data_IF_296678733419
#
_entry.id   IF_296678733419
#
_cell.length_a   1.000
_cell.length_b   1.000
_cell.length_c   1.000
_cell.angle_alpha   90.00
_cell.angle_beta   90.00
_cell.angle_gamma   90.00
#
_symmetry.space_group_name_H-M   'P 1'
#
loop_
_entity.id
_entity.type
_entity.pdbx_description
1 polymer ?
#
# COMPACT_ATOMS: atom_id res chain seq x y z
N UNK A 1 -5.06 -18.97 7.17
CA UNK A 1 -4.77 -17.47 6.45
C UNK A 1 -3.34 -16.80 6.90
N UNK A 2 -2.30 -16.68 5.95
CA UNK A 2 -1.21 -15.89 6.23
C UNK A 2 -1.21 -14.78 6.47
N UNK A 3 -1.15 -14.14 7.68
CA UNK A 3 -0.99 -12.29 8.41
C UNK A 3 0.32 -12.21 7.65
N UNK A 4 0.15 -11.06 6.41
CA UNK A 4 1.33 -10.37 5.88
C UNK A 4 1.62 -9.27 7.29
N UNK A 5 2.72 -9.18 7.12
CA UNK A 5 3.58 -8.40 8.44
C UNK A 5 4.73 -7.09 7.69
N UNK A 6 3.89 -5.88 7.76
CA UNK A 6 5.37 -4.90 7.72
C UNK A 6 6.05 -4.85 8.24
N UNK A 7 7.18 -4.26 8.38
CA UNK A 7 8.23 -3.90 9.28
C UNK A 7 7.86 -2.42 10.05
N UNK A 8 7.72 -3.16 11.02
CA UNK A 8 7.36 -1.98 12.37
C UNK A 8 8.04 -0.98 12.18
N UNK A 9 7.55 0.50 12.56
CA UNK A 9 7.88 1.41 13.74
C UNK A 9 8.80 1.04 14.64
N UNK A 10 10.02 0.82 15.20
CA UNK A 10 10.48 0.81 16.18
C UNK A 10 9.36 0.78 17.69
N UNK A 11 8.96 -0.22 18.60
CA UNK A 11 7.96 -0.32 19.47
C UNK A 11 6.54 0.09 18.56
N UNK A 12 6.14 -0.32 17.39
CA UNK A 12 4.80 -0.20 17.07
C UNK A 12 4.51 -1.61 16.94
N UNK A 13 2.87 -1.72 17.45
CA UNK A 13 2.24 -2.79 17.58
C UNK A 13 2.01 -3.37 15.86
N UNK A 14 2.28 -4.55 15.91
CA UNK A 14 2.24 -5.11 14.45
C UNK A 14 1.15 -5.68 14.05
N UNK A 15 -0.20 -5.51 15.34
CA UNK A 15 -1.36 -5.59 15.29
C UNK A 15 -2.82 -4.92 13.99
N UNK A 16 -1.68 -3.45 14.46
CA UNK A 16 -2.28 -2.36 13.99
C UNK A 16 -2.76 -2.64 12.14
N UNK A 17 -1.65 -3.44 11.42
CA UNK A 17 -1.68 -3.45 9.95
C UNK A 17 -2.09 -4.68 9.35
N UNK A 18 -3.60 -4.99 10.37
CA UNK A 18 -4.42 -6.30 9.57
C UNK A 18 -5.16 -5.27 8.55
N UNK A 19 -5.83 -6.25 7.42
CA UNK A 19 -6.66 -5.88 6.58
C UNK A 19 -8.02 -5.06 7.20
N UNK A 20 -8.06 -5.51 8.27
CA UNK A 20 -9.74 -5.38 9.10
C UNK A 20 -9.56 -4.33 9.65
N UNK A 21 -8.54 -4.00 9.74
CA UNK A 21 -8.25 -2.60 10.46
C UNK A 21 -7.82 -1.49 9.42
N UNK A 22 -7.37 -1.81 8.61
CA UNK A 22 -7.25 -0.74 7.31
C UNK A 22 -8.21 -0.39 6.88
N UNK A 23 -9.25 -1.70 6.38
CA UNK A 23 -11.06 -0.68 6.03
C UNK A 23 -11.44 -0.75 7.22
N UNK A 24 -11.58 -0.84 8.66
CA UNK A 24 -11.83 0.31 9.57
C UNK A 24 -11.60 1.42 9.52
N UNK A 25 -9.69 1.71 8.93
CA UNK A 25 -9.34 3.41 9.24
C UNK A 25 -10.11 4.00 7.99
N UNK A 26 -9.82 3.01 6.86
CA UNK A 26 -9.40 4.01 5.24
C UNK A 26 -10.64 3.34 4.19
N UNK A 27 -11.61 3.05 4.98
CA UNK A 27 -12.61 2.04 3.88
C UNK A 27 -12.88 3.26 2.84
N UNK A 28 -13.21 4.69 3.36
CA UNK A 28 -13.87 5.25 2.07
C UNK A 28 -12.98 6.11 1.04
N UNK A 29 -11.27 5.75 1.64
CA UNK A 29 -10.08 6.51 0.95
C UNK A 29 -10.34 5.91 -0.56
N UNK A 30 -9.69 6.27 -1.53
CA UNK A 30 -9.50 5.90 -2.68
C UNK A 30 -7.98 5.47 -2.90
N UNK A 31 -7.74 4.16 -3.08
CA UNK A 31 -6.36 4.10 -3.30
C UNK A 31 -6.23 3.21 -4.94
N UNK A 32 -5.10 3.42 -5.54
CA UNK A 32 -4.25 3.21 -6.06
C UNK A 32 -4.34 1.76 -6.72
N UNK A 33 -4.99 1.00 -8.34
CA UNK A 33 -4.80 -0.41 -8.09
C UNK A 33 -3.65 -0.55 -8.91
N UNK A 34 -2.65 0.81 -9.47
CA UNK A 34 -1.78 0.16 -10.27
C UNK A 34 -0.81 1.52 -10.33
N UNK A 35 0.65 1.33 -10.24
CA UNK A 35 1.43 2.53 -10.53
C UNK A 35 1.32 3.29 -12.04
N UNK A 36 1.38 2.54 -12.85
CA UNK A 36 1.08 2.97 -14.20
C UNK A 36 -0.69 3.69 -15.02
N UNK A 37 -1.75 3.69 -14.25
CA UNK A 37 -2.86 3.34 -14.52
C UNK A 37 -3.48 4.28 -13.76
N UNK A 38 -4.29 5.34 -13.99
CA UNK A 38 -4.76 6.26 -13.05
C UNK A 38 -6.44 5.51 -11.86
N UNK A 39 -6.32 4.49 -12.58
CA UNK A 39 -7.74 3.54 -11.99
C UNK A 39 -7.53 3.53 -10.17
N UNK A 40 -8.54 4.18 -9.18
CA UNK A 40 -8.32 4.03 -8.71
C UNK A 40 -10.06 3.43 -7.72
N UNK A 41 -9.99 2.24 -6.37
CA UNK A 41 -10.81 2.10 -5.81
C UNK A 41 -10.84 2.61 -3.92
N UNK A 42 -12.10 2.38 -3.82
CA UNK A 42 -12.11 2.50 -2.07
C UNK A 42 -11.96 1.03 -1.47
N UNK A 43 -11.00 1.42 -0.38
CA UNK A 43 -10.41 0.24 0.23
C UNK A 43 -11.91 -0.68 0.82
N UNK A 44 -12.82 -0.10 1.02
CA UNK A 44 -14.43 -0.54 1.20
C UNK A 44 -14.86 -1.58 0.00
N UNK A 45 -14.21 -0.92 -1.24
CA UNK A 45 -14.86 -1.26 -2.48
C UNK A 45 -14.24 -3.04 -2.75
N UNK A 46 -12.96 -2.37 -2.53
CA UNK A 46 -11.67 -3.39 -2.74
C UNK A 46 -12.05 -4.48 -1.86
N UNK A 47 -12.42 -4.37 -0.64
CA UNK A 47 -12.70 -5.87 0.67
C UNK A 47 -13.52 -6.41 0.12
N UNK A 48 -14.67 -5.68 -0.45
CA UNK A 48 -15.60 -6.83 -1.21
C UNK A 48 -15.12 -7.74 -2.22
N UNK A 49 -14.43 -6.49 -3.26
CA UNK A 49 -14.22 -7.38 -4.53
C UNK A 49 -13.37 -8.42 -3.82
N UNK A 50 -11.96 -8.84 -3.25
CA UNK A 50 -11.40 -9.77 -2.83
C UNK A 50 -12.06 -11.10 -1.49
N UNK A 51 -13.42 -10.16 -1.72
CA UNK A 51 -14.22 -11.60 -0.71
C UNK A 51 -15.17 -11.79 -1.76
N UNK A 52 -15.92 -12.09 -2.93
CA UNK A 52 -16.26 -12.50 -4.10
C UNK A 52 -16.13 -13.65 -4.21
N UNK A 53 -16.48 -14.25 -4.61
CA UNK A 53 -16.30 -15.85 -5.35
C UNK A 53 -15.03 -15.48 -6.48
N UNK A 54 -16.01 -14.25 -7.05
CA UNK A 54 -14.86 -13.95 -8.90
C UNK A 54 -13.30 -13.48 -8.53
N UNK A 55 -12.93 -13.11 -7.44
CA UNK A 55 -12.35 -12.44 -6.49
C UNK A 55 -11.31 -13.52 -5.92
N UNK A 56 -12.19 -14.62 -5.44
CA UNK A 56 -11.39 -15.84 -4.62
C UNK A 56 -10.86 -16.80 -5.34
N UNK A 57 -10.97 -16.77 -6.95
CA UNK A 57 -10.99 -17.55 -7.67
C UNK A 57 -10.00 -17.07 -9.14
N UNK A 58 -9.80 -14.96 -8.99
CA UNK A 58 -9.03 -15.02 -9.74
C UNK A 58 -7.79 -15.29 -10.31
N UNK A 59 -7.29 -15.37 -10.93
CA UNK A 59 -5.71 -16.05 -11.38
C UNK A 59 -4.69 -15.11 -11.22
N UNK A 60 -4.96 -14.09 -11.35
CA UNK A 60 -3.94 -12.58 -10.96
C UNK A 60 -5.40 -11.45 -10.46
N UNK A 61 -5.92 -11.60 -9.25
CA UNK A 61 -6.00 -10.75 -8.37
C UNK A 61 -6.25 -8.64 -8.61
N UNK A 62 -6.61 -8.51 -8.48
CA UNK A 62 -6.22 -6.64 -8.60
C UNK A 62 -5.60 -6.37 -7.01
N UNK A 63 -4.83 -5.65 -7.05
CA UNK A 63 -3.96 -5.61 -5.67
C UNK A 63 -3.73 -3.74 -5.84
N UNK A 64 -3.75 -3.22 -4.82
CA UNK A 64 -3.63 -1.75 -4.62
C UNK A 64 -1.60 -1.49 -4.84
N UNK A 65 -1.33 -0.77 -5.36
CA UNK A 65 -0.36 -0.21 -5.60
C UNK A 65 -0.48 1.40 -5.72
N UNK A 66 -0.24 2.12 -3.82
CA UNK A 66 -0.49 3.41 -3.91
C UNK A 66 1.08 4.09 -3.93
N UNK A 67 1.19 4.81 -4.95
CA UNK A 67 2.65 5.62 -4.53
C UNK A 67 2.72 7.23 -3.48
N UNK A 68 1.30 7.35 -3.66
CA UNK A 68 0.87 8.98 -3.24
C UNK A 68 0.42 8.46 -1.77
N UNK A 69 0.40 7.41 -1.25
CA UNK A 69 0.25 7.51 0.34
C UNK A 69 0.99 8.35 0.98
N UNK A 70 0.35 8.64 2.13
CA UNK A 70 0.91 9.79 2.68
C UNK A 70 1.18 11.46 2.69
N UNK A 71 0.56 11.64 1.05
CA UNK A 71 0.38 12.70 0.66
C UNK A 71 -0.53 13.65 1.47
N UNK A 72 -1.91 13.17 1.41
CA UNK A 72 -2.99 13.60 1.86
C UNK A 72 -3.07 13.41 3.59
N UNK A 73 -4.01 14.33 3.59
CA UNK A 73 -4.25 14.35 5.42
C UNK A 73 -4.74 13.03 5.82
N UNK A 74 -5.29 11.92 5.25
CA UNK A 74 -6.06 11.28 5.71
C UNK A 74 -5.13 9.97 5.81
N UNK A 75 -4.39 9.59 4.84
CA UNK A 75 -2.79 8.69 4.84
C UNK A 75 -1.64 8.92 5.24
N UNK A 76 -1.45 10.18 5.79
CA UNK A 76 -0.19 11.12 6.33
C UNK A 76 0.24 10.46 7.80
N UNK A 77 -0.83 9.58 8.49
CA UNK A 77 -0.51 8.67 9.69
C UNK A 77 0.64 7.31 9.58
N UNK A 78 0.09 7.01 8.38
CA UNK A 78 0.77 5.85 8.22
C UNK A 78 2.23 5.99 7.99
N UNK A 79 2.90 7.13 7.52
CA UNK A 79 4.23 7.29 7.12
C UNK A 79 5.02 7.23 9.03
N UNK A 80 3.90 7.77 10.01
CA UNK A 80 4.60 7.60 11.65
C UNK A 80 4.61 6.04 12.08
N UNK A 81 4.05 4.95 11.16
CA UNK A 81 3.83 3.56 11.77
C UNK A 81 5.21 2.50 10.90
N UNK A 82 5.70 3.05 10.33
CA UNK A 82 7.28 2.48 10.05
C UNK A 82 7.74 3.42 10.16
N UNK A 83 9.87 2.50 10.00
CA UNK A 83 10.74 3.55 9.78
C UNK A 83 11.57 3.00 8.28
N UNK A 84 12.16 3.42 8.01
CA UNK A 84 12.98 3.48 6.71
C UNK A 84 14.43 2.74 7.39
N UNK A 85 14.90 1.53 7.23
CA UNK A 85 16.42 0.71 7.46
C UNK A 85 17.20 1.76 7.45
N UNK A 86 18.23 1.64 8.49
CA UNK A 86 19.70 2.93 8.46
C UNK A 86 20.37 2.25 7.26
N UNK A 87 20.61 1.05 6.20
CA UNK A 87 21.15 1.27 5.05
C UNK A 87 20.53 1.70 4.49
N UNK A 88 19.52 2.20 4.31
CA UNK A 88 18.71 3.09 3.10
C UNK A 88 18.16 4.74 3.61
N UNK A 89 18.72 5.11 4.38
CA UNK A 89 18.68 6.21 5.13
C UNK A 89 19.34 7.41 4.17
N UNK A 90 20.04 7.11 3.13
CA UNK A 90 20.33 8.06 2.12
C UNK A 90 19.66 8.37 1.10
N UNK A 91 19.12 8.70 0.63
CA UNK A 91 18.16 8.98 -0.13
C UNK A 91 18.42 10.49 -0.55
N UNK A 92 19.47 10.02 -2.13
CA UNK A 92 20.12 11.09 -3.15
C UNK A 92 18.94 11.81 -3.60
N UNK A 93 17.84 11.10 -3.94
CA UNK A 93 16.55 11.98 -4.74
C UNK A 93 16.14 12.85 -4.00
N UNK A 94 16.42 13.02 -2.84
CA UNK A 94 15.72 14.09 -2.06
C UNK A 94 16.62 15.23 -2.14
N UNK A 95 17.72 15.58 -3.20
CA UNK A 95 18.39 16.84 -3.17
C UNK A 95 17.43 16.74 -5.26
N UNK A 96 16.91 16.32 -5.70
CA UNK A 96 16.32 16.74 -6.76
C UNK A 96 14.76 17.38 -5.90
N UNK A 97 14.89 18.59 -5.82
CA UNK A 97 13.68 19.23 -5.05
C UNK A 97 12.62 19.73 -5.74
N UNK A 98 11.35 19.42 -5.47
CA UNK A 98 10.34 19.69 -6.72
C UNK A 98 9.67 18.57 -7.02
N UNK A 99 8.52 18.92 -7.80
CA UNK A 99 7.60 17.81 -8.58
C UNK A 99 8.65 16.72 -9.56
N UNK A 100 10.11 16.89 -9.63
CA UNK A 100 10.95 16.12 -10.67
C UNK A 100 11.46 14.84 -9.89
N UNK A 101 10.91 14.50 -8.56
CA UNK A 101 11.25 13.36 -7.85
C UNK A 101 10.26 12.36 -8.29
N UNK A 102 11.07 11.17 -8.99
CA UNK A 102 10.06 10.18 -8.98
C UNK A 102 9.70 9.56 -7.59
N UNK A 103 8.21 8.77 -8.12
CA UNK A 103 7.79 7.98 -6.90
C UNK A 103 8.46 7.09 -6.87
N UNK A 104 8.76 6.48 -5.42
CA UNK A 104 9.63 6.09 -4.68
C UNK A 104 9.30 5.38 -3.36
N UNK A 105 8.15 4.97 -3.32
CA UNK A 105 7.49 4.67 -1.86
C UNK A 105 5.88 4.16 -2.32
N UNK A 106 5.72 2.54 -2.39
CA UNK A 106 4.14 2.24 -2.08
C UNK A 106 4.22 1.99 -1.44
N UNK A 107 2.34 1.92 -0.97
CA UNK A 107 2.15 0.75 0.01
C UNK A 107 1.26 -0.16 -1.24
N UNK A 108 1.81 -1.69 -0.34
CA UNK A 108 0.88 -2.51 -1.13
C UNK A 108 -0.09 -3.42 0.12
N UNK A 109 -0.92 -3.33 -1.22
CA UNK A 109 -2.26 -4.77 -0.42
C UNK A 109 -2.90 -5.15 -1.58
N UNK A 110 -2.88 -6.69 -1.17
CA UNK A 110 -3.24 -7.80 -2.41
C UNK A 110 -3.47 -9.06 -1.83
N UNK A 111 -4.53 -9.62 -2.34
CA UNK A 111 -4.90 -11.04 -1.73
C UNK A 111 -3.35 -12.10 -2.61
N UNK A 112 -3.60 -13.40 -2.18
CA UNK A 112 -2.64 -14.67 -3.11
C UNK A 112 -3.07 -14.50 -4.19
N UNK A 113 -2.13 -14.92 -5.01
CA UNK A 113 -2.30 -15.03 -6.15
C UNK A 113 -2.17 -13.63 -7.24
N UNK A 114 -2.37 -12.47 -6.25
CA UNK A 114 -1.56 -10.90 -6.72
C UNK A 114 0.07 -10.30 -6.67
N UNK A 115 0.61 -9.72 -7.26
CA UNK A 115 1.64 -9.70 -7.47
C UNK A 115 2.41 -8.65 -8.76
N UNK A 116 3.63 -9.33 -9.12
CA UNK A 116 3.75 -8.06 -10.20
C UNK A 116 4.64 -8.86 -11.07
N UNK A 117 4.97 -8.57 -12.28
CA UNK A 117 5.28 -9.36 -13.21
C UNK A 117 6.96 -8.80 -13.01
N UNK A 118 7.79 -9.35 -13.49
CA UNK A 118 9.20 -9.57 -13.67
C UNK A 118 9.68 -8.14 -14.20
N UNK A 119 10.54 -7.42 -13.65
CA UNK A 119 10.87 -5.94 -13.87
C UNK A 119 12.30 -6.04 -13.32
N UNK A 120 12.68 -4.35 -13.87
CA UNK A 120 14.20 -4.21 -13.43
C UNK A 120 14.29 -2.59 -12.83
#
# INVERSE_FOLDING_TARGET
AKSWRAMPAKGSDLDGWTFSNLVARFGDIMWRLSDNHGEMLSLRTYSKYISTLEGLTDDSPLAIYDAEFGCDDHTRCLLEEYDVPKCFSRDLFELSKGPSRPPYRWILIGPERSGTGLHI
#
